data_IF_309287215816
#
_entry.id   IF_309287215816
#
_cell.length_a   1.000
_cell.length_b   1.000
_cell.length_c   1.000
_cell.angle_alpha   90.00
_cell.angle_beta   90.00
_cell.angle_gamma   90.00
#
_symmetry.space_group_name_H-M   'P 1'
#
loop_
_entity.id
_entity.type
_entity.pdbx_description
1 polymer ?
#
# COMPACT_ATOMS: atom_id res chain seq x y z
N UNK A 1 7.79 24.20 12.20
CA UNK A 1 9.25 23.03 11.86
C UNK A 1 9.64 22.50 10.75
N UNK A 2 9.67 23.03 9.76
CA UNK A 2 10.68 22.11 8.71
C UNK A 2 11.31 21.04 9.30
N UNK A 3 10.94 19.66 9.37
CA UNK A 3 11.40 18.25 9.59
C UNK A 3 12.31 18.28 7.83
N UNK A 4 13.57 17.83 8.77
CA UNK A 4 14.42 17.74 7.52
C UNK A 4 14.25 16.13 7.00
N UNK A 5 13.44 16.04 5.69
CA UNK A 5 13.29 14.94 5.17
C UNK A 5 14.86 14.29 4.42
N UNK A 6 14.49 13.61 3.37
CA UNK A 6 15.37 12.74 1.95
C UNK A 6 15.66 14.04 1.90
N UNK A 7 16.87 14.58 1.83
CA UNK A 7 18.34 15.27 1.47
C UNK A 7 18.80 14.66 0.01
N UNK A 8 18.78 14.66 -0.99
CA UNK A 8 19.76 14.46 -2.00
C UNK A 8 20.70 15.32 -2.58
N UNK A 9 22.17 14.28 -2.45
CA UNK A 9 23.32 15.17 -2.72
C UNK A 9 23.56 15.81 -4.01
N UNK A 10 23.44 16.81 -4.20
CA UNK A 10 24.11 17.31 -5.54
C UNK A 10 25.25 17.44 -6.00
N UNK A 11 25.58 17.54 -7.59
CA UNK A 11 26.82 17.06 -7.69
C UNK A 11 28.06 18.30 -7.18
N UNK A 12 27.57 19.45 -6.97
CA UNK A 12 28.57 20.13 -6.60
C UNK A 12 28.47 20.32 -4.90
N UNK A 13 28.32 19.15 -4.44
CA UNK A 13 28.25 19.06 -2.94
C UNK A 13 27.32 19.59 -2.18
N UNK A 14 26.41 20.47 -2.40
CA UNK A 14 25.43 20.48 -1.89
C UNK A 14 24.17 19.58 -1.62
N UNK A 15 22.79 20.15 -0.91
CA UNK A 15 21.78 19.09 -0.68
C UNK A 15 20.65 19.62 -1.35
N UNK A 16 19.83 19.10 -2.02
CA UNK A 16 18.42 19.27 -2.23
C UNK A 16 17.63 18.58 -1.71
N UNK A 17 16.15 19.38 -1.15
CA UNK A 17 14.85 18.65 -0.58
C UNK A 17 14.09 18.36 -1.80
N UNK A 18 13.93 16.98 -1.91
CA UNK A 18 12.75 16.69 -2.74
C UNK A 18 11.44 17.24 -3.22
N UNK A 19 10.57 17.51 -3.47
CA UNK A 19 9.05 18.13 -3.65
C UNK A 19 8.33 17.12 -3.68
N UNK A 20 8.32 16.30 -2.43
CA UNK A 20 7.60 15.29 -2.20
C UNK A 20 5.93 15.70 -2.30
N UNK A 21 4.87 15.18 -3.35
CA UNK A 21 3.56 15.39 -3.32
C UNK A 21 2.98 14.22 -3.10
N UNK A 22 2.87 13.35 -2.40
CA UNK A 22 2.30 11.98 -3.13
C UNK A 22 0.83 11.92 -2.08
N UNK A 23 -0.06 10.90 -2.73
CA UNK A 23 -1.20 10.43 -2.11
C UNK A 23 -1.22 8.84 -2.02
N UNK A 24 -1.40 8.02 -0.52
CA UNK A 24 -1.22 6.71 -1.07
C UNK A 24 -3.07 6.32 -0.95
N UNK A 25 -3.04 5.90 -2.01
CA UNK A 25 -4.72 5.08 -2.08
C UNK A 25 -4.27 3.23 -1.46
N UNK A 26 -4.68 3.22 -0.39
CA UNK A 26 -4.49 1.88 0.16
C UNK A 26 -6.14 1.26 0.57
N UNK A 27 -6.13 -0.06 -0.24
CA UNK A 27 -7.43 -0.85 -0.32
C UNK A 27 -7.65 -0.72 1.49
N UNK A 28 -8.09 -0.93 2.47
CA UNK A 28 -8.39 -1.06 3.34
C UNK A 28 -8.99 -2.05 4.43
N UNK A 29 -9.85 -2.61 3.51
CA UNK A 29 -10.90 -3.81 3.78
C UNK A 29 -10.79 -5.37 3.74
N UNK A 30 -9.42 -5.57 2.61
CA UNK A 30 -9.48 -6.90 2.26
C UNK A 30 -8.06 -7.32 2.87
N UNK A 31 -6.99 -8.29 1.60
CA UNK A 31 -5.43 -8.34 1.65
C UNK A 31 -5.57 -9.63 2.47
N UNK A 32 -4.38 -9.20 3.45
CA UNK A 32 -3.67 -10.07 4.33
C UNK A 32 -4.55 -9.72 5.52
N UNK A 33 -4.71 -8.41 5.97
CA UNK A 33 -5.58 -8.31 6.73
C UNK A 33 -7.28 -8.19 6.85
N UNK A 34 -7.58 -9.51 6.04
CA UNK A 34 -9.22 -9.95 5.97
C UNK A 34 -8.64 -10.87 7.41
N UNK A 35 -7.95 -11.18 7.46
CA UNK A 35 -7.19 -12.32 8.75
C UNK A 35 -7.82 -13.42 8.88
N UNK A 36 -7.93 -14.29 7.54
CA UNK A 36 -8.15 -15.62 7.42
C UNK A 36 -7.18 -16.60 7.44
N UNK A 37 -6.80 -17.19 8.64
CA UNK A 37 -5.65 -17.65 8.72
C UNK A 37 -5.51 -18.85 9.72
N UNK A 38 -4.63 -19.35 9.87
CA UNK A 38 -4.45 -21.14 10.81
C UNK A 38 -3.73 -21.04 11.37
N UNK A 39 -3.11 -21.33 12.49
CA UNK A 39 -2.26 -22.28 13.08
C UNK A 39 -2.41 -23.53 13.33
N UNK A 40 -2.18 -24.81 12.37
CA UNK A 40 -2.45 -25.62 12.83
C UNK A 40 -4.21 -25.87 11.50
N UNK A 41 -3.85 -25.95 10.60
CA UNK A 41 -5.08 -25.67 10.14
C UNK A 41 -5.78 -27.46 10.25
N UNK A 42 -7.53 -27.03 10.56
CA UNK A 42 -8.15 -28.13 10.45
C UNK A 42 -8.28 -28.72 8.81
N UNK A 43 -8.81 -30.12 8.87
CA UNK A 43 -8.16 -31.29 8.05
C UNK A 43 -9.09 -30.80 6.45
N UNK A 44 -10.49 -30.05 6.81
CA UNK A 44 -10.91 -29.75 5.81
C UNK A 44 -10.10 -28.66 5.25
N UNK A 45 -9.42 -27.92 6.01
CA UNK A 45 -8.87 -26.50 5.21
C UNK A 45 -7.54 -27.23 4.36
N UNK A 46 -6.89 -28.44 5.09
CA UNK A 46 -6.27 -28.89 4.49
C UNK A 46 -6.10 -29.55 3.22
N UNK A 47 -7.13 -30.25 3.70
CA UNK A 47 -7.53 -31.34 2.14
C UNK A 47 -7.89 -29.65 0.56
N UNK A 48 -8.78 -29.19 1.18
CA UNK A 48 -8.76 -27.95 0.19
C UNK A 48 -7.20 -27.35 -0.03
N UNK A 49 -6.52 -27.51 0.63
CA UNK A 49 -4.93 -26.90 0.08
C UNK A 49 -4.27 -27.72 -0.80
N UNK A 50 -4.46 -29.04 -0.22
CA UNK A 50 -3.96 -30.09 -0.82
C UNK A 50 -3.79 -30.64 -2.12
N UNK A 51 -5.18 -29.77 -2.38
CA UNK A 51 -5.82 -29.51 -4.13
C UNK A 51 -5.12 -28.89 -5.01
N UNK A 52 -4.05 -28.39 -4.56
CA UNK A 52 -3.10 -27.20 -5.48
C UNK A 52 -1.86 -27.83 -5.38
N UNK A 53 -1.47 -27.79 -6.30
CA UNK A 53 -0.41 -28.38 -6.82
C UNK A 53 1.08 -28.06 -6.38
N UNK A 54 0.98 -26.56 -5.90
CA UNK A 54 2.29 -26.50 -5.27
C UNK A 54 2.38 -26.17 -3.53
N UNK A 55 1.29 -26.81 -2.99
CA UNK A 55 1.10 -27.37 -1.45
C UNK A 55 1.24 -28.55 -1.30
N UNK A 56 1.85 -29.43 -2.32
CA UNK A 56 2.27 -30.18 -2.40
C UNK A 56 3.77 -30.93 -1.25
N UNK A 57 4.25 -29.43 -1.11
CA UNK A 57 5.94 -29.08 -0.60
C UNK A 57 5.43 -29.30 0.72
N UNK A 58 4.33 -28.97 0.92
CA UNK A 58 4.28 -28.87 2.58
C UNK A 58 2.73 -30.00 3.04
N UNK A 59 2.37 -30.86 2.52
CA UNK A 59 1.65 -31.64 2.57
C UNK A 59 2.03 -32.65 3.73
N UNK A 60 2.73 -32.73 4.08
CA UNK A 60 3.67 -34.06 5.01
C UNK A 60 4.06 -33.05 6.43
N UNK A 61 3.92 -31.59 6.50
CA UNK A 61 4.14 -30.48 7.43
C UNK A 61 3.28 -31.16 8.67
N UNK A 62 3.75 -31.18 9.67
CA UNK A 62 2.47 -31.70 10.94
C UNK A 62 1.86 -30.59 11.29
N UNK A 63 0.93 -30.18 11.58
CA UNK A 63 -0.70 -29.63 11.86
C UNK A 63 -0.29 -28.35 12.75
N UNK A 64 0.87 -28.91 13.96
CA UNK A 64 1.45 -27.70 14.96
C UNK A 64 2.54 -26.93 14.51
N UNK A 65 3.07 -27.53 13.07
CA UNK A 65 4.47 -26.86 12.62
C UNK A 65 3.66 -26.52 11.40
N UNK A 66 2.19 -26.19 10.95
CA UNK A 66 1.62 -25.57 10.13
C UNK A 66 1.06 -24.11 10.13
N UNK A 67 1.74 -22.99 9.67
CA UNK A 67 0.59 -21.49 9.86
C UNK A 67 -0.11 -21.43 8.54
N UNK A 68 -1.36 -20.78 8.43
CA UNK A 68 -1.56 -20.64 6.58
C UNK A 68 -2.03 -19.34 7.23
N UNK A 69 -1.95 -18.46 5.70
CA UNK A 69 -2.40 -17.36 5.87
C UNK A 69 -2.93 -17.08 4.27
N UNK A 70 -4.27 -16.06 4.26
CA UNK A 70 -4.99 -15.89 3.17
C UNK A 70 -4.94 -14.31 2.77
N UNK A 71 -4.70 -14.72 1.45
CA UNK A 71 -4.48 -12.86 0.98
C UNK A 71 -6.02 -13.09 0.12
N UNK A 72 -6.78 -11.67 0.08
CA UNK A 72 -7.76 -11.90 -0.39
C UNK A 72 -8.47 -10.51 -1.08
N UNK A 73 -8.61 -10.91 -2.62
CA UNK A 73 -8.87 -9.26 -3.09
C UNK A 73 -9.87 -9.57 -3.98
N UNK A 74 -10.94 -9.03 -3.76
CA UNK A 74 -12.06 -8.96 -4.58
C UNK A 74 -12.27 -7.71 -5.76
N UNK A 75 -12.75 -8.25 -6.94
CA UNK A 75 -12.70 -7.41 -8.25
C UNK A 75 -13.53 -5.64 -7.67
N UNK A 76 -14.38 -6.03 -6.58
CA UNK A 76 -15.20 -4.78 -6.41
C UNK A 76 -14.77 -3.91 -5.63
N UNK A 77 -13.37 -4.75 -4.81
CA UNK A 77 -12.80 -3.36 -4.14
C UNK A 77 -11.80 -2.99 -4.47
N UNK A 78 -10.84 -3.59 -5.47
CA UNK A 78 -10.20 -3.28 -6.67
C UNK A 78 -10.42 -2.04 -7.44
N UNK A 79 -11.76 -2.22 -7.69
CA UNK A 79 -12.38 -1.12 -8.82
C UNK A 79 -12.40 -0.24 -8.29
N UNK A 80 -12.99 -0.10 -6.68
CA UNK A 80 -13.64 0.88 -5.55
C UNK A 80 -12.03 1.47 -5.35
N UNK A 81 -11.19 1.51 -5.29
CA UNK A 81 -10.02 1.98 -4.61
C UNK A 81 -9.34 2.88 -5.91
N UNK A 82 -9.17 1.51 -7.11
CA UNK A 82 -8.33 2.27 -8.26
C UNK A 82 -9.11 3.40 -8.51
N UNK A 83 -10.56 3.31 -9.31
CA UNK A 83 -11.47 4.29 -9.70
C UNK A 83 -11.29 5.98 -8.61
N UNK A 84 -11.50 5.73 -7.63
CA UNK A 84 -11.23 6.74 -6.42
C UNK A 84 -9.62 7.42 -6.39
N UNK A 85 -8.97 6.76 -7.06
CA UNK A 85 -7.30 7.37 -7.20
C UNK A 85 -7.01 7.86 -8.46
N UNK A 86 -7.85 6.93 -9.80
CA UNK A 86 -7.71 7.95 -10.85
C UNK A 86 -8.77 9.33 -10.91
N UNK A 87 -9.58 9.13 -10.44
CA UNK A 87 -10.82 10.35 -9.97
C UNK A 87 -9.63 11.41 -9.33
N UNK A 88 -9.38 11.30 -8.09
CA UNK A 88 -8.15 12.25 -7.32
C UNK A 88 -7.34 12.68 -8.18
N UNK A 89 -6.45 11.61 -9.31
CA UNK A 89 -5.16 11.94 -9.97
C UNK A 89 -5.59 12.89 -10.53
N UNK A 90 -7.21 13.01 -11.82
CA UNK A 90 -7.76 14.15 -12.42
C UNK A 90 -8.07 15.13 -11.87
N UNK A 91 -8.90 15.06 -10.61
CA UNK A 91 -9.02 16.52 -9.74
C UNK A 91 -7.90 17.17 -9.55
N UNK A 92 -7.10 16.89 -9.20
CA UNK A 92 -5.55 17.33 -9.03
C UNK A 92 -4.41 17.50 -10.22
N UNK A 93 -5.25 17.24 -11.42
CA UNK A 93 -4.00 17.44 -12.71
C UNK A 93 -2.61 16.53 -12.77
N UNK A 94 -2.84 15.17 -11.74
CA UNK A 94 -2.13 14.62 -11.72
C UNK A 94 -1.73 13.74 -12.99
N UNK A 95 -0.30 13.32 -13.52
CA UNK A 95 -0.23 13.00 -14.69
C UNK A 95 -0.01 11.35 -14.42
N UNK A 96 0.09 10.85 -13.95
CA UNK A 96 0.47 9.32 -13.69
C UNK A 96 -0.01 8.78 -12.35
N UNK A 97 -0.88 7.66 -12.08
CA UNK A 97 -1.53 6.75 -11.16
C UNK A 97 -0.58 5.76 -10.84
N UNK A 98 0.24 5.48 -10.42
CA UNK A 98 0.93 4.03 -9.87
C UNK A 98 0.77 2.84 -9.56
N UNK A 99 0.22 1.57 -9.78
CA UNK A 99 -0.11 0.70 -9.58
C UNK A 99 1.22 -0.04 -8.80
N UNK A 100 0.76 -0.11 -7.22
CA UNK A 100 2.45 -1.07 -6.56
C UNK A 100 1.81 -2.38 -6.13
N UNK A 101 2.00 -3.10 -6.50
CA UNK A 101 1.79 -4.86 -5.87
C UNK A 101 3.14 -5.54 -6.28
N UNK A 102 2.40 -7.08 -6.30
CA UNK A 102 3.97 -7.96 -6.70
C UNK A 102 2.94 -9.06 -7.26
N UNK A 103 2.90 -9.00 -8.84
CA UNK A 103 2.30 -9.89 -9.37
C UNK A 103 3.34 -11.23 -9.61
N UNK A 104 4.56 -10.57 -10.09
CA UNK A 104 5.28 -11.90 -10.13
C UNK A 104 5.91 -12.83 -8.98
N UNK A 105 5.47 -12.84 -7.96
CA UNK A 105 5.19 -13.26 -6.92
C UNK A 105 3.56 -13.66 -6.26
N UNK A 106 2.74 -12.74 -6.23
CA UNK A 106 1.46 -13.16 -5.60
C UNK A 106 0.23 -12.53 -6.50
N UNK A 107 0.85 -14.24 -7.54
CA UNK A 107 0.07 -13.79 -9.30
C UNK A 107 -1.31 -13.45 -9.55
N UNK A 108 -1.99 -14.03 -8.65
CA UNK A 108 -3.95 -14.18 -8.81
C UNK A 108 -4.03 -12.79 -8.10
N UNK A 109 -3.92 -11.97 -7.02
CA UNK A 109 -4.40 -11.70 -6.45
C UNK A 109 -4.06 -10.10 -6.25
N UNK A 110 -2.35 -10.27 -6.96
CA UNK A 110 -1.79 -8.68 -7.08
C UNK A 110 -2.49 -8.90 -9.21
N UNK A 111 -1.90 -9.82 -9.43
CA UNK A 111 -2.02 -9.60 -11.22
C UNK A 111 -3.95 -8.78 -11.08
N UNK A 112 -4.68 -9.52 -10.20
CA UNK A 112 -6.33 -9.06 -10.50
C UNK A 112 -6.34 -7.59 -10.17
N UNK A 113 -5.98 -6.82 -9.31
CA UNK A 113 -5.03 -5.45 -9.55
C UNK A 113 -4.68 -4.28 -10.06
N UNK A 114 -3.55 -5.72 -10.87
CA UNK A 114 -3.11 -4.62 -11.85
C UNK A 114 -4.01 -4.85 -12.88
N UNK A 115 -4.81 -5.96 -13.42
CA UNK A 115 -5.84 -5.83 -14.70
C UNK A 115 -6.92 -5.30 -14.48
N UNK A 116 -7.66 -4.73 -13.40
CA UNK A 116 -8.43 -4.41 -12.53
C UNK A 116 -8.12 -2.28 -13.41
N UNK A 117 -6.87 -2.40 -12.81
CA UNK A 117 -6.08 -0.79 -13.32
C UNK A 117 -6.12 -0.43 -14.77
N UNK A 118 -5.62 -1.56 -15.56
CA UNK A 118 -5.54 -1.36 -16.97
C UNK A 118 -6.70 -1.34 -17.23
N UNK A 119 -8.21 -1.83 -17.03
CA UNK A 119 -9.72 -1.67 -17.35
C UNK A 119 -9.73 -0.11 -17.02
N UNK A 120 -9.87 0.12 -15.66
CA UNK A 120 -9.87 1.40 -15.49
C UNK A 120 -9.69 2.70 -16.11
N UNK A 121 -8.12 2.23 -16.38
CA UNK A 121 -7.11 3.34 -17.02
C UNK A 121 -7.59 3.83 -18.63
N UNK A 122 -8.75 2.68 -18.90
CA UNK A 122 -9.18 2.84 -20.69
C UNK A 122 -10.15 4.30 -20.54
N UNK A 123 -10.95 4.73 -19.34
CA UNK A 123 -11.79 5.88 -19.00
C UNK A 123 -11.19 6.88 -18.74
N UNK A 124 -9.69 7.36 -18.68
CA UNK A 124 -8.72 8.27 -18.21
C UNK A 124 -7.23 8.13 -18.93
N UNK A 125 -7.94 8.75 -20.52
CA UNK A 125 -6.24 8.37 -21.29
C UNK A 125 -5.41 9.24 -20.95
N UNK A 126 -5.49 10.52 -20.65
CA UNK A 126 -4.93 11.86 -20.22
C UNK A 126 -4.20 11.51 -19.42
N UNK A 127 -4.00 10.27 -18.41
CA UNK A 127 -3.29 10.07 -16.89
C UNK A 127 -2.64 8.65 -17.53
N UNK A 128 -1.47 8.78 -16.90
CA UNK A 128 -0.20 7.93 -17.51
C UNK A 128 -0.78 6.43 -16.22
N UNK A 129 -0.73 4.88 -16.58
CA UNK A 129 -0.67 4.09 -15.78
C UNK A 129 1.02 3.42 -15.36
N UNK A 130 1.17 3.73 -14.43
CA UNK A 130 2.44 2.77 -14.15
C UNK A 130 2.47 1.62 -13.29
N UNK A 131 3.58 0.75 -13.25
CA UNK A 131 3.23 -0.36 -12.61
C UNK A 131 4.48 -0.68 -12.33
N UNK A 132 4.68 -1.03 -10.56
CA UNK A 132 6.16 -1.01 -10.09
C UNK A 132 5.67 -2.53 -8.89
N UNK A 133 6.43 -3.05 -8.57
CA UNK A 133 6.32 -4.25 -7.45
C UNK A 133 6.97 -3.48 -6.32
N UNK A 134 5.93 -3.90 -4.89
CA UNK A 134 6.14 -3.19 -3.52
C UNK A 134 8.24 -3.10 -3.72
N UNK A 135 9.26 -3.81 -3.02
CA UNK A 135 10.00 -4.00 -3.46
C UNK A 135 10.84 -2.76 -3.96
N UNK A 136 10.56 -2.89 -5.48
CA UNK A 136 11.18 -1.86 -6.48
C UNK A 136 10.80 -0.60 -5.90
N UNK A 137 9.65 -0.36 -6.06
CA UNK A 137 9.27 0.84 -5.44
C UNK A 137 10.00 1.37 -3.64
N UNK A 138 10.14 0.58 -3.07
CA UNK A 138 10.89 1.22 -2.02
C UNK A 138 12.55 1.15 -2.60
N UNK A 139 12.90 1.26 -3.23
CA UNK A 139 13.84 1.72 -3.63
C UNK A 139 13.68 3.08 -5.08
N UNK A 140 13.28 3.15 -5.29
CA UNK A 140 12.68 4.25 -6.31
C UNK A 140 12.15 5.71 -5.30
N UNK A 141 11.71 5.23 -4.50
CA UNK A 141 11.12 6.12 -2.73
C UNK A 141 12.43 6.69 -2.62
N UNK A 142 13.55 6.04 -2.03
CA UNK A 142 14.49 6.57 -2.16
C UNK A 142 15.60 7.02 -3.44
N UNK A 143 15.19 7.29 -4.47
CA UNK A 143 16.28 7.76 -5.66
C UNK A 143 15.18 9.09 -6.06
N UNK A 144 14.40 8.88 -6.11
CA UNK A 144 13.64 9.76 -7.46
C UNK A 144 11.42 9.78 -6.77
N UNK A 145 11.52 10.14 -5.14
CA UNK A 145 10.30 10.36 -4.72
C UNK A 145 9.36 11.07 -5.13
N UNK A 146 9.63 12.26 -5.68
CA UNK A 146 8.87 13.50 -6.71
C UNK A 146 8.19 13.13 -7.94
N UNK A 147 8.50 11.98 -8.24
CA UNK A 147 7.94 11.31 -9.93
C UNK A 147 6.74 10.68 -9.46
N UNK A 148 6.23 10.77 -7.94
CA UNK A 148 4.85 9.46 -7.56
C UNK A 148 4.31 10.91 -6.84
N UNK A 149 3.00 11.04 -7.14
CA UNK A 149 2.05 11.92 -7.13
C UNK A 149 0.74 10.85 -6.68
N UNK A 150 0.35 9.94 -7.33
CA UNK A 150 -0.58 8.73 -6.77
C UNK A 150 -0.42 7.60 -6.64
N UNK A 151 -0.46 6.46 -5.75
CA UNK A 151 -0.20 5.44 -5.41
C UNK A 151 -1.13 4.47 -4.62
N UNK A 152 -1.30 3.48 -5.94
CA UNK A 152 -2.80 2.32 -5.47
C UNK A 152 -1.75 1.19 -5.17
N UNK A 153 -2.13 0.25 -3.84
CA UNK A 153 -2.16 -0.46 -3.12
C UNK A 153 -2.98 -1.27 -2.53
N UNK A 154 -3.05 -2.80 -2.44
CA UNK A 154 -3.57 -3.50 -1.94
C UNK A 154 -2.99 -3.41 -0.30
N UNK A 155 -3.83 -3.66 0.65
CA UNK A 155 -3.68 -3.21 2.34
C UNK A 155 -2.47 -3.45 3.18
N UNK A 156 -1.61 -4.52 2.59
CA UNK A 156 -0.74 -4.53 3.49
C UNK A 156 0.73 -3.51 2.54
N UNK A 157 0.69 -3.81 1.21
CA UNK A 157 1.57 -2.87 0.98
C UNK A 157 1.57 -1.67 1.01
N UNK A 158 0.06 -0.82 0.80
CA UNK A 158 -0.29 0.10 1.45
C UNK A 158 0.13 0.70 2.53
N UNK A 159 -0.03 -0.15 3.55
CA UNK A 159 0.23 -0.09 5.09
C UNK A 159 1.59 0.33 4.94
N UNK A 160 2.48 -0.71 4.04
CA UNK A 160 4.31 -0.13 4.36
C UNK A 160 4.87 1.15 3.13
N UNK A 161 3.73 1.85 2.02
CA UNK A 161 4.52 2.55 1.26
C UNK A 161 3.91 3.91 2.19
N UNK A 162 2.52 3.55 2.50
CA UNK A 162 3.00 5.11 3.79
C UNK A 162 3.54 5.31 4.98
N UNK A 163 3.85 4.69 5.23
CA UNK A 163 4.52 4.41 6.83
C UNK A 163 6.34 5.22 5.48
N UNK A 164 6.72 4.36 4.48
CA UNK A 164 7.94 4.95 4.05
C UNK A 164 7.69 6.18 3.83
N UNK A 165 6.57 6.69 2.79
CA UNK A 165 6.55 8.00 2.67
C UNK A 165 6.41 9.15 3.63
N UNK A 166 5.21 8.81 4.93
CA UNK A 166 5.79 9.24 6.21
C UNK A 166 7.24 9.66 6.50
N UNK A 167 7.85 8.65 6.61
CA UNK A 167 9.27 8.59 6.81
C UNK A 167 10.38 9.35 5.52
N UNK A 168 9.62 9.92 4.92
CA UNK A 168 10.67 10.78 3.44
C UNK A 168 10.05 11.97 4.25
N UNK A 169 8.65 12.47 4.51
CA UNK A 169 8.44 13.74 4.77
C UNK A 169 8.54 14.05 6.44
N UNK A 170 9.18 13.59 6.59
CA UNK A 170 9.90 13.94 8.35
C UNK A 170 9.01 12.64 9.57
N UNK A 171 7.78 12.17 9.13
CA UNK A 171 7.89 11.03 10.30
C UNK A 171 6.12 10.96 10.05
N UNK A 172 5.46 9.95 10.89
CA UNK A 172 4.23 9.65 10.63
C UNK A 172 3.47 10.52 11.52
N UNK A 173 3.76 12.02 12.34
CA UNK A 173 3.47 12.75 13.21
C UNK A 173 3.03 13.71 11.94
N UNK A 174 3.63 14.11 10.59
CA UNK A 174 3.02 15.14 9.76
C UNK A 174 2.62 14.10 8.35
N UNK A 175 1.64 13.34 8.44
CA UNK A 175 1.17 12.48 7.85
C UNK A 175 -0.22 12.33 7.94
N UNK A 176 -1.03 13.02 7.38
CA UNK A 176 -2.39 13.09 7.30
C UNK A 176 -3.22 11.80 6.95
N UNK A 177 -4.14 11.00 7.45
CA UNK A 177 -5.01 9.76 6.92
C UNK A 177 -6.46 10.52 7.12
N UNK A 178 -6.77 9.67 5.66
CA UNK A 178 -8.33 9.81 5.67
C UNK A 178 -8.99 8.22 5.42
N UNK A 179 -9.80 7.58 5.79
CA UNK A 179 -10.60 6.43 5.66
C UNK A 179 -11.86 6.51 5.15
N UNK A 180 -11.81 6.62 3.55
CA UNK A 180 -13.18 7.09 3.03
C UNK A 180 -14.20 6.42 2.90
N UNK A 181 -15.29 6.21 2.80
CA UNK A 181 -16.67 5.55 2.82
C UNK A 181 -17.35 5.85 1.60
N UNK A 182 -18.45 5.24 1.38
CA UNK A 182 -19.48 5.61 0.81
C UNK A 182 -20.44 7.14 0.93
N UNK A 183 -21.01 6.73 2.27
CA UNK A 183 -21.07 8.09 2.98
C UNK A 183 -20.99 8.75 3.91
N UNK A 184 -19.85 8.12 4.86
CA UNK A 184 -19.10 8.47 5.91
C UNK A 184 -17.15 8.85 5.26
N UNK A 185 -16.72 9.89 5.87
CA UNK A 185 -15.36 9.66 6.24
C UNK A 185 -14.83 9.78 7.27
N UNK A 186 -13.73 9.43 7.49
CA UNK A 186 -12.87 9.98 9.32
C UNK A 186 -11.34 10.20 8.78
N UNK A 187 -11.13 10.81 9.38
CA UNK A 187 -9.84 11.39 9.04
C UNK A 187 -9.13 11.50 10.52
N UNK A 188 -7.71 11.19 10.58
CA UNK A 188 -6.88 10.68 11.68
C UNK A 188 -5.68 10.76 11.56
N UNK A 189 -4.88 10.71 12.37
CA UNK A 189 -3.45 10.86 12.04
C UNK A 189 -2.85 9.35 11.74
N UNK A 190 -1.86 9.12 11.15
CA UNK A 190 -1.15 8.02 10.16
C UNK A 190 -0.74 7.25 11.81
N UNK A 191 -0.44 7.74 12.44
CA UNK A 191 0.05 7.26 13.52
C UNK A 191 -0.59 6.42 14.78
N UNK A 192 -0.56 5.44 15.25
CA UNK A 192 -1.29 5.03 16.37
C UNK A 192 -0.96 5.73 17.69
N UNK A 193 -1.48 5.31 19.03
CA UNK A 193 -1.83 6.12 20.20
C UNK A 193 -0.66 6.63 20.56
N UNK A 194 1.14 6.03 20.36
CA UNK A 194 2.22 6.52 20.98
C UNK A 194 2.29 6.96 22.44
N UNK A 195 1.66 5.59 23.13
CA UNK A 195 1.47 5.69 24.84
C UNK A 195 2.54 6.76 25.65
N UNK A 196 4.57 6.23 24.71
CA UNK A 196 5.25 7.25 25.54
C UNK A 196 5.20 8.17 25.60
N UNK A 197 4.56 8.90 24.47
CA UNK A 197 4.70 10.48 24.27
C UNK A 197 3.18 11.31 24.98
N UNK A 198 2.68 10.28 25.98
CA UNK A 198 1.06 10.95 26.20
C UNK A 198 1.02 11.85 27.12
N UNK A 199 2.19 11.80 28.21
CA UNK A 199 2.15 12.90 29.02
C UNK A 199 2.87 14.24 28.18
N UNK A 200 3.76 14.65 27.25
CA UNK A 200 4.03 15.18 26.34
C UNK A 200 3.11 16.21 26.13
N UNK A 201 3.35 17.45 26.69
CA UNK A 201 2.51 18.75 26.00
C UNK A 201 2.85 19.80 25.45
N UNK A 202 2.54 20.28 24.28
CA UNK A 202 1.16 20.28 23.43
C UNK A 202 1.67 18.44 22.65
N UNK A 203 0.67 17.63 22.16
CA UNK A 203 0.94 16.34 21.71
C UNK A 203 1.20 17.09 20.28
N UNK A 204 2.15 16.28 20.10
CA UNK A 204 3.32 16.28 18.62
C UNK A 204 1.99 15.88 17.48
N UNK A 205 0.59 16.17 17.54
CA UNK A 205 -0.24 16.20 16.23
C UNK A 205 -0.50 17.48 16.10
N UNK A 206 -0.35 17.38 14.62
CA UNK A 206 -1.20 18.68 13.73
C UNK A 206 -1.91 18.08 13.09
#
# INVERSE_FOLDING_TARGET
RKSEGLLHRRPDGGFDEPQINATIFRQGTEGMYAGVEWTNPPENVRAALNSHPRFKAFANVPGPDLAVSCRIITRNAATRIITAAFEYAKKKNFKAVTICEKPNVVRETSGMMEEVAKEIHKKYPDIQLWSTNIDEQMMWLNKNPEDYNVIVASNLFGDILSDAFAGLVGGLGFAASGNIGDTVAVFEPTHGSAPKYAELNPPIVN
#
